data_IF_748213905883
#
_entry.id   IF_748213905883
#
_cell.length_a   1.000
_cell.length_b   1.000
_cell.length_c   1.000
_cell.angle_alpha   90.00
_cell.angle_beta   90.00
_cell.angle_gamma   90.00
#
_symmetry.space_group_name_H-M   'P 1'
#
loop_
_entity.id
_entity.type
_entity.pdbx_description
1 polymer ?
#
# COMPACT_ATOMS: atom_id res chain seq x y z
N UNK A 1 10.59 -19.38 -3.44
CA UNK A 1 9.96 -19.83 -2.57
C UNK A 1 8.90 -19.19 -1.46
N UNK A 2 8.01 -18.89 -1.24
CA UNK A 2 6.88 -17.91 -1.16
C UNK A 2 6.15 -18.31 0.48
N UNK A 3 6.97 -17.36 1.25
CA UNK A 3 5.25 -17.09 2.34
C UNK A 3 5.43 -18.49 4.01
N UNK A 4 5.27 -17.54 4.59
CA UNK A 4 5.03 -18.16 6.18
C UNK A 4 3.34 -18.11 6.28
N UNK A 5 2.75 -17.72 5.11
CA UNK A 5 1.15 -18.08 5.76
C UNK A 5 0.55 -18.09 4.13
N UNK A 6 0.25 -19.74 3.82
CA UNK A 6 -0.40 -19.62 2.49
C UNK A 6 -2.21 -19.74 1.91
N UNK A 7 -2.24 -19.58 3.23
CA UNK A 7 -3.97 -19.43 4.12
C UNK A 7 -4.05 -17.71 3.94
N UNK A 8 -3.51 -16.52 3.93
CA UNK A 8 -3.38 -15.05 3.94
C UNK A 8 -3.41 -15.31 2.29
N UNK A 9 -2.60 -15.79 1.59
CA UNK A 9 -2.06 -15.69 0.34
C UNK A 9 -3.39 -15.96 -0.43
N UNK A 10 -3.99 -17.24 -0.04
CA UNK A 10 -5.02 -17.56 -0.77
C UNK A 10 -6.07 -16.85 -0.78
N UNK A 11 -6.47 -15.93 0.26
CA UNK A 11 -7.49 -14.75 0.50
C UNK A 11 -7.54 -14.38 -0.19
N UNK A 12 -5.73 -12.89 -0.43
CA UNK A 12 -5.41 -12.40 -1.07
C UNK A 12 -5.75 -12.24 -2.72
N UNK A 13 -5.29 -13.29 -2.95
CA UNK A 13 -5.77 -14.00 -4.98
C UNK A 13 -7.13 -14.13 -4.37
N UNK A 14 -8.26 -14.57 -3.86
CA UNK A 14 -9.50 -14.69 -3.55
C UNK A 14 -10.34 -13.70 -3.94
N UNK A 15 -9.60 -11.85 -4.41
CA UNK A 15 -9.98 -10.69 -4.79
C UNK A 15 -11.59 -10.10 -4.52
N UNK A 16 -12.66 -10.71 -4.00
CA UNK A 16 -14.08 -11.12 -4.11
C UNK A 16 -14.21 -9.77 -3.24
N UNK A 17 -13.81 -8.87 -2.26
CA UNK A 17 -13.78 -8.10 -1.77
C UNK A 17 -13.60 -6.95 -1.30
N UNK A 18 -13.09 -6.39 -2.18
CA UNK A 18 -12.24 -4.75 -2.35
C UNK A 18 -13.49 -4.11 -2.63
N UNK A 19 -13.89 -2.95 -1.98
CA UNK A 19 -14.57 -1.53 -2.38
C UNK A 19 -13.97 -0.76 -3.07
N UNK A 20 -15.09 0.00 -4.41
CA UNK A 20 -14.43 0.46 -5.40
C UNK A 20 -14.19 1.72 -5.34
N UNK A 21 -14.75 2.55 -3.88
CA UNK A 21 -14.20 3.52 -3.83
C UNK A 21 -12.96 4.24 -3.20
N UNK A 22 -12.12 4.79 -3.84
CA UNK A 22 -11.07 5.33 -3.73
C UNK A 22 -10.82 5.95 -2.03
N UNK A 23 -9.41 5.25 -1.69
CA UNK A 23 -9.58 6.19 -0.40
C UNK A 23 -9.34 7.08 0.23
N UNK A 24 -9.82 7.94 1.26
CA UNK A 24 -9.05 9.15 1.51
C UNK A 24 -7.45 9.21 1.80
N UNK A 25 -7.14 8.36 2.26
CA UNK A 25 -5.55 7.75 2.00
C UNK A 25 -4.97 8.59 0.78
N UNK A 26 -5.23 8.12 -0.08
CA UNK A 26 -4.40 8.26 -1.89
C UNK A 26 -5.16 10.10 -1.71
N UNK A 27 -6.11 10.43 -1.93
CA UNK A 27 -6.87 11.87 -1.78
C UNK A 27 -5.38 12.31 -0.89
N UNK A 28 -5.16 12.21 0.23
CA UNK A 28 -4.50 12.88 0.98
C UNK A 28 -3.08 13.22 0.86
N UNK A 29 -2.34 12.26 0.29
CA UNK A 29 -1.42 11.50 -0.36
C UNK A 29 -0.82 12.65 -1.63
N UNK A 30 -1.96 12.39 -2.01
CA UNK A 30 -1.84 13.07 -3.78
C UNK A 30 -2.00 14.48 -3.23
N UNK A 31 -2.53 15.21 -1.92
CA UNK A 31 -2.85 16.69 -2.10
C UNK A 31 -0.85 16.83 -0.94
N UNK A 32 -0.53 15.78 -0.49
CA UNK A 32 0.93 16.15 0.21
C UNK A 32 1.71 16.36 -1.05
N UNK A 33 1.63 14.87 -1.67
CA UNK A 33 2.77 15.29 -3.03
C UNK A 33 3.06 16.54 -3.94
N UNK A 34 1.38 16.95 -4.35
CA UNK A 34 1.23 18.05 -5.21
C UNK A 34 1.64 19.26 -4.39
N UNK A 35 1.50 19.78 -2.88
CA UNK A 35 1.36 20.25 -2.13
C UNK A 35 3.50 20.42 -2.01
N UNK A 36 4.09 19.63 -2.04
CA UNK A 36 5.80 19.87 -2.32
C UNK A 36 6.20 19.66 -3.48
N UNK A 37 5.18 19.56 -4.21
CA UNK A 37 5.93 20.22 -5.66
C UNK A 37 6.27 18.97 -6.95
N UNK A 38 6.11 18.21 -6.13
CA UNK A 38 6.36 17.06 -6.73
C UNK A 38 6.54 16.57 -8.33
N UNK A 39 7.45 15.67 -8.32
CA UNK A 39 7.78 15.63 -9.78
C UNK A 39 8.27 14.11 -9.91
N UNK A 40 7.89 13.02 -10.97
CA UNK A 40 7.89 11.79 -10.91
C UNK A 40 6.70 10.86 -11.08
N UNK A 41 7.48 9.98 -11.11
CA UNK A 41 6.75 8.51 -11.19
C UNK A 41 5.77 8.01 -10.03
N UNK A 42 4.49 8.14 -9.83
CA UNK A 42 4.09 7.28 -8.46
C UNK A 42 3.80 5.83 -8.84
N UNK A 43 4.28 4.89 -7.44
CA UNK A 43 3.55 3.42 -8.28
C UNK A 43 2.47 3.13 -6.68
N UNK A 44 1.21 2.42 -6.72
CA UNK A 44 0.37 2.09 -5.82
C UNK A 44 1.01 0.33 -6.01
N UNK A 45 1.24 -0.01 -4.63
CA UNK A 45 1.77 -1.40 -4.49
C UNK A 45 0.92 -2.16 -3.63
N UNK A 46 0.62 -3.47 -4.72
CA UNK A 46 -1.34 -3.99 -4.44
C UNK A 46 -2.12 -2.92 -4.57
N UNK A 47 -1.97 -2.73 -5.89
CA UNK A 47 -3.41 -1.32 -6.20
C UNK A 47 -4.83 -2.59 -6.47
N UNK A 48 -4.74 -3.28 -6.03
CA UNK A 48 -5.89 -4.38 -6.77
C UNK A 48 -6.77 -4.10 -7.89
N UNK A 49 -8.09 -3.29 -7.76
CA UNK A 49 -8.94 -2.67 -9.22
C UNK A 49 -8.77 -1.33 -9.42
N UNK A 50 -7.83 -0.85 -8.53
CA UNK A 50 -6.59 0.43 -9.07
C UNK A 50 -7.77 1.43 -8.90
N UNK A 51 -8.15 1.22 -7.79
CA UNK A 51 -9.24 3.03 -7.28
C UNK A 51 -8.56 3.75 -6.87
N UNK A 52 -7.63 3.56 -6.01
CA UNK A 52 -6.15 4.54 -5.38
C UNK A 52 -5.33 5.12 -6.33
N UNK A 53 -4.97 4.21 -7.15
CA UNK A 53 -3.73 4.66 -7.88
C UNK A 53 -4.64 5.48 -9.16
N UNK A 54 -5.73 5.40 -9.33
CA UNK A 54 -6.66 6.11 -10.64
C UNK A 54 -6.89 7.95 -9.82
N UNK A 55 -7.19 8.08 -8.15
CA UNK A 55 -6.74 8.91 -7.97
C UNK A 55 -5.52 10.04 -7.88
N UNK A 56 -4.39 9.22 -8.04
CA UNK A 56 -2.78 10.04 -8.67
C UNK A 56 -3.38 10.48 -10.37
N UNK A 57 -3.73 9.26 -10.99
CA UNK A 57 -3.90 9.86 -12.45
C UNK A 57 -4.57 10.91 -13.07
N UNK A 58 -6.19 10.73 -12.08
CA UNK A 58 -6.94 12.38 -12.36
C UNK A 58 -6.59 13.23 -11.82
N UNK A 59 -5.90 13.47 -11.21
CA UNK A 59 -4.97 14.74 -10.31
C UNK A 59 -3.16 14.92 -11.02
N UNK A 60 -3.46 14.31 -12.62
CA UNK A 60 -2.41 14.72 -13.05
C UNK A 60 -0.47 13.92 -12.69
N UNK A 61 -0.61 13.54 -11.71
CA UNK A 61 0.56 12.36 -11.55
C UNK A 61 0.49 11.44 -12.36
N UNK A 62 1.83 10.96 -12.69
CA UNK A 62 2.21 9.78 -13.74
C UNK A 62 1.82 8.56 -12.34
N UNK A 63 1.11 7.82 -12.51
CA UNK A 63 0.91 7.12 -11.33
C UNK A 63 0.78 5.59 -12.23
N UNK A 64 1.42 4.67 -12.05
CA UNK A 64 1.22 2.90 -11.85
C UNK A 64 0.44 2.12 -10.60
N UNK A 65 0.12 1.78 -11.26
CA UNK A 65 -0.93 0.43 -10.28
C UNK A 65 0.27 -1.25 -10.81
N UNK A 66 0.39 -1.42 -9.05
CA UNK A 66 1.09 -3.06 -9.46
C UNK A 66 -0.11 -3.97 -8.33
N UNK A 67 -0.48 -4.56 -9.04
CA UNK A 67 -0.87 -5.76 -8.15
C UNK A 67 -0.57 -7.71 -8.69
N UNK A 68 -0.58 -8.65 -8.01
CA UNK A 68 0.16 -9.87 -8.46
C UNK A 68 -1.24 -10.55 -8.64
N UNK A 69 -2.11 -10.22 -8.44
CA UNK A 69 -3.51 -10.77 -9.47
C UNK A 69 -3.81 -10.05 -10.51
N UNK A 70 -4.10 -11.24 -11.43
CA UNK A 70 -3.92 -11.24 -13.40
C UNK A 70 -5.60 -10.18 -13.39
N UNK A 71 -6.47 -10.87 -12.65
CA UNK A 71 -7.93 -10.58 -12.36
C UNK A 71 -8.52 -8.92 -12.25
N UNK A 72 -7.58 -8.66 -10.92
CA UNK A 72 -7.88 -7.23 -9.96
C UNK A 72 -6.88 -6.39 -11.36
N UNK A 73 -6.00 -6.50 -12.03
CA UNK A 73 -5.22 -5.91 -12.77
C UNK A 73 -6.39 -5.62 -14.35
N UNK A 74 -6.76 -6.71 -14.46
CA UNK A 74 -7.88 -7.19 -15.60
C UNK A 74 -8.89 -6.29 -15.38
N UNK A 75 -9.56 -5.53 -14.06
CA UNK A 75 -10.59 -5.21 -13.55
C UNK A 75 -9.97 -3.76 -13.56
N UNK A 76 -8.95 -3.35 -12.99
CA UNK A 76 -8.37 -1.80 -13.20
C UNK A 76 -8.57 -1.20 -14.26
N UNK A 77 -7.85 -2.10 -15.36
CA UNK A 77 -7.86 -1.66 -16.67
C UNK A 77 -8.84 -1.32 -17.33
N UNK A 78 -10.31 -1.93 -16.97
CA UNK A 78 -11.47 -2.00 -17.71
C UNK A 78 -12.10 -0.66 -16.80
N UNK A 79 -11.66 -0.42 -15.64
CA UNK A 79 -12.79 0.78 -14.94
C UNK A 79 -11.47 1.69 -15.29
N UNK A 80 -10.31 2.09 -15.18
CA UNK A 80 -9.41 3.08 -15.64
C UNK A 80 -8.63 3.06 -16.67
N UNK A 81 -9.55 3.38 -17.95
CA UNK A 81 -8.92 2.97 -19.13
C UNK A 81 -7.46 3.58 -19.60
N UNK A 82 -7.81 4.64 -18.82
CA UNK A 82 -6.63 6.17 -18.84
C UNK A 82 -5.58 6.28 -17.64
N UNK A 83 -5.33 4.71 -17.26
CA UNK A 83 -4.37 4.88 -16.25
C UNK A 83 -3.38 3.53 -16.39
N UNK A 84 -2.04 3.68 -16.20
CA UNK A 84 -1.70 2.10 -16.39
C UNK A 84 -1.36 1.29 -14.80
N UNK A 85 -1.54 -0.33 -15.23
CA UNK A 85 -1.67 -1.29 -14.27
C UNK A 85 -1.03 -2.32 -14.73
N UNK A 86 0.03 -2.79 -14.25
CA UNK A 86 0.54 -4.15 -14.62
C UNK A 86 0.63 -4.95 -13.35
N UNK A 87 0.92 -6.59 -14.10
CA UNK A 87 0.67 -7.77 -12.99
C UNK A 87 2.35 -7.47 -12.42
N UNK A 88 2.42 -7.63 -11.05
CA UNK A 88 3.86 -7.92 -10.32
C UNK A 88 3.76 -8.00 -9.34
N UNK A 89 4.65 -8.58 -8.44
CA UNK A 89 5.04 -8.60 -7.76
C UNK A 89 5.96 -7.72 -6.36
N UNK A 90 5.17 -6.90 -5.54
CA UNK A 90 5.92 -6.07 -4.61
C UNK A 90 6.74 -5.90 -3.74
N UNK A 91 6.89 -7.60 -3.69
CA UNK A 91 8.45 -7.98 -3.51
C UNK A 91 9.66 -8.45 -4.08
N UNK A 92 9.39 -7.86 -5.54
CA UNK A 92 10.10 -7.97 -6.44
C UNK A 92 9.94 -6.98 -7.80
N UNK A 93 10.09 -5.68 -8.03
CA UNK A 93 9.90 -5.57 -9.14
C UNK A 93 10.57 -5.54 -10.22
N UNK A 94 10.44 -5.18 -11.46
CA UNK A 94 11.61 -5.27 -12.65
C UNK A 94 11.56 -3.44 -12.83
N UNK A 95 11.85 -2.62 -11.76
CA UNK A 95 12.02 -1.52 -11.95
C UNK A 95 13.48 -0.98 -11.54
N UNK A 96 14.00 -0.10 -12.39
CA UNK A 96 15.44 0.44 -12.05
C UNK A 96 15.68 0.98 -10.50
N UNK A 97 16.94 0.92 -10.19
CA UNK A 97 17.31 1.21 -8.94
C UNK A 97 16.94 3.00 -8.68
N UNK A 98 16.05 3.63 -7.97
CA UNK A 98 16.44 5.06 -8.05
C UNK A 98 15.51 5.63 -8.94
N UNK A 99 14.62 4.94 -9.60
CA UNK A 99 14.04 5.39 -10.52
C UNK A 99 12.27 5.92 -10.33
N UNK A 100 11.97 5.33 -9.11
CA UNK A 100 10.63 5.64 -8.53
C UNK A 100 10.48 7.15 -7.45
N UNK A 101 9.81 8.27 -7.93
CA UNK A 101 9.58 9.46 -7.29
C UNK A 101 8.66 9.31 -5.75
N UNK A 102 7.49 8.32 -5.77
CA UNK A 102 6.50 7.95 -4.88
C UNK A 102 6.19 6.70 -4.79
N UNK A 103 6.14 6.19 -3.65
CA UNK A 103 5.35 4.99 -3.57
C UNK A 103 4.18 5.06 -2.95
N UNK A 104 3.56 4.45 -2.77
CA UNK A 104 1.96 4.12 -1.57
C UNK A 104 1.58 2.60 -1.79
N UNK A 105 1.44 1.90 -0.54
CA UNK A 105 0.95 0.87 -0.26
C UNK A 105 -0.06 0.78 0.97
N UNK A 106 -1.22 0.45 0.49
CA UNK A 106 -2.26 0.34 1.41
C UNK A 106 -2.98 -0.67 1.74
N UNK A 107 -2.74 -1.59 3.11
CA UNK A 107 -3.46 -2.88 3.64
C UNK A 107 -2.90 -3.89 2.59
N UNK A 108 -1.68 -3.91 2.11
CA UNK A 108 -0.88 -4.60 1.54
C UNK A 108 -0.07 -5.43 2.37
N UNK A 109 0.88 -4.72 2.94
CA UNK A 109 2.70 -5.48 3.88
C UNK A 109 1.93 -6.34 4.74
N UNK A 110 1.20 -6.73 5.12
CA UNK A 110 0.59 -7.94 5.97
C UNK A 110 0.44 -9.75 5.01
N UNK A 111 0.07 -9.20 3.96
CA UNK A 111 0.06 -10.18 3.00
C UNK A 111 1.73 -10.76 2.30
N UNK A 112 2.78 -9.75 2.49
CA UNK A 112 4.21 -10.04 1.65
C UNK A 112 5.19 -10.49 2.77
N UNK A 113 5.94 -10.92 2.59
CA UNK A 113 7.29 -10.74 2.69
C UNK A 113 7.95 -8.83 3.04
N UNK A 114 7.74 -8.88 4.15
CA UNK A 114 8.06 -7.56 4.70
C UNK A 114 9.43 -6.59 4.48
N UNK A 115 10.48 -8.05 4.62
CA UNK A 115 11.92 -7.37 4.52
C UNK A 115 12.22 -7.64 2.90
N UNK A 116 11.35 -8.44 2.43
CA UNK A 116 11.89 -7.53 0.92
C UNK A 116 11.02 -6.93 0.55
N UNK A 117 10.08 -6.60 0.79
CA UNK A 117 9.08 -5.42 0.12
C UNK A 117 9.41 -4.57 0.23
N UNK A 118 10.04 -4.21 1.70
CA UNK A 118 10.46 -2.91 2.13
C UNK A 118 11.89 -2.26 2.11
N UNK A 119 12.77 -3.38 1.58
CA UNK A 119 14.27 -3.34 0.64
C UNK A 119 13.67 -2.95 -0.61
N UNK A 120 12.89 -3.68 -1.19
CA UNK A 120 12.81 -3.14 -2.66
C UNK A 120 12.24 -1.88 -2.61
N UNK A 121 11.03 -1.56 -1.83
CA UNK A 121 10.89 -0.16 -1.85
C UNK A 121 11.84 0.66 -1.77
N UNK A 122 12.53 0.54 -0.81
CA UNK A 122 13.85 1.52 -0.55
C UNK A 122 14.66 1.60 -1.77
N UNK A 123 14.96 0.16 -2.34
CA UNK A 123 15.58 -0.04 -3.45
C UNK A 123 15.48 1.35 -4.95
N UNK A 124 14.15 0.95 -5.53
CA UNK A 124 13.25 1.60 -6.58
C UNK A 124 13.12 3.08 -6.28
N UNK A 125 13.27 3.80 -4.93
CA UNK A 125 12.57 5.14 -4.63
C UNK A 125 13.78 5.78 -5.01
N UNK A 126 13.71 6.95 -5.63
CA UNK A 126 14.79 7.80 -5.16
C UNK A 126 15.18 8.65 -3.96
N UNK A 127 16.25 8.59 -3.86
CA UNK A 127 16.77 9.91 -2.79
C UNK A 127 15.62 10.78 -2.77
N UNK A 128 15.23 11.37 -1.53
CA UNK A 128 14.36 12.47 -1.53
C UNK A 128 12.78 12.19 -1.67
N UNK A 129 12.79 10.39 -2.13
CA UNK A 129 11.62 10.16 -2.69
C UNK A 129 10.64 9.76 -1.54
N UNK A 130 9.05 9.72 -2.01
CA UNK A 130 8.60 9.51 -0.30
C UNK A 130 7.50 8.36 -0.79
N UNK A 131 7.15 7.58 0.09
CA UNK A 131 6.69 5.99 0.75
C UNK A 131 5.74 6.40 1.44
N UNK A 132 4.03 6.57 1.42
CA UNK A 132 3.07 6.01 2.15
C UNK A 132 3.12 4.68 2.05
N UNK A 133 3.07 3.96 3.66
CA UNK A 133 2.51 2.90 3.96
C UNK A 133 1.71 2.85 5.13
N UNK A 134 0.72 2.13 4.82
CA UNK A 134 -0.80 2.32 5.84
C UNK A 134 -0.96 0.70 6.11
N UNK A 135 -1.01 0.35 6.98
CA UNK A 135 -1.08 -1.10 7.82
C UNK A 135 -1.73 -1.20 9.06
N UNK A 136 -2.66 -2.44 9.44
CA UNK A 136 -3.24 -2.70 10.60
C UNK A 136 -2.09 -2.67 11.43
N UNK A 137 -1.87 -1.86 12.60
CA UNK A 137 -1.20 -2.80 14.22
C UNK A 137 -1.90 -3.71 14.71
N UNK A 138 -3.08 -3.45 14.82
CA UNK A 138 -4.20 -4.59 15.81
C UNK A 138 -5.50 -4.36 14.99
N UNK A 139 -6.11 -5.91 15.44
CA UNK A 139 -7.71 -5.99 14.91
C UNK A 139 -7.82 -6.67 16.16
N UNK A 140 -8.84 -6.35 16.72
CA UNK A 140 -10.01 -7.37 17.75
C UNK A 140 -11.12 -6.51 17.75
N UNK A 141 -11.84 -7.96 17.93
CA UNK A 141 -13.49 -7.85 18.12
C UNK A 141 -14.08 -7.10 19.60
N UNK A 142 -15.43 -6.86 19.28
CA UNK A 142 -16.09 -6.27 20.36
C UNK A 142 -16.08 -7.04 21.96
N UNK A 143 -15.35 -8.12 22.03
CA UNK A 143 -15.31 -9.13 23.02
C UNK A 143 -13.60 -8.76 23.88
N UNK A 144 -12.93 -7.77 22.87
CA UNK A 144 -11.52 -7.91 23.23
C UNK A 144 -10.83 -9.06 23.04
N UNK A 145 -10.93 -9.61 21.81
CA UNK A 145 -9.96 -10.71 21.19
C UNK A 145 -9.70 -10.12 20.07
N UNK A 146 -7.92 -10.94 20.09
CA UNK A 146 -6.86 -10.27 19.31
C UNK A 146 -6.96 -11.13 17.91
N UNK A 147 -7.48 -10.71 17.18
CA UNK A 147 -7.98 -11.47 15.50
C UNK A 147 -6.41 -11.33 14.79
N UNK A 148 -5.65 -10.33 15.11
CA UNK A 148 -4.64 -9.86 14.28
C UNK A 148 -3.70 -8.89 15.10
N UNK A 149 -2.73 -8.91 15.21
CA UNK A 149 -1.38 -8.29 15.69
C UNK A 149 -0.17 -7.84 15.06
N UNK A 150 0.40 -6.73 14.56
CA UNK A 150 1.56 -6.92 13.83
C UNK A 150 2.36 -6.41 14.48
N UNK A 151 4.11 -6.75 14.77
CA UNK A 151 4.99 -6.26 15.62
C UNK A 151 5.49 -5.21 14.58
N UNK A 152 4.85 -3.90 15.41
CA UNK A 152 5.79 -3.08 14.66
C UNK A 152 6.91 -2.12 14.69
N UNK A 153 7.57 -2.91 15.98
CA UNK A 153 8.63 -2.59 16.34
C UNK A 153 9.29 -3.33 14.85
N UNK A 154 9.27 -4.64 14.56
CA UNK A 154 9.45 -5.21 13.49
C UNK A 154 9.37 -4.29 11.51
N UNK A 155 8.27 -3.70 11.75
CA UNK A 155 8.17 -2.95 10.99
C UNK A 155 9.35 -1.56 10.88
N UNK A 156 9.44 -0.90 12.26
CA UNK A 156 9.92 0.14 12.46
C UNK A 156 12.00 0.01 11.91
N UNK A 157 12.04 -1.81 12.55
CA UNK A 157 13.31 -1.77 12.00
C UNK A 157 13.88 -2.10 10.56
N UNK A 158 12.75 -2.13 9.69
CA UNK A 158 12.63 -2.83 8.34
C UNK A 158 12.47 -1.41 7.58
N UNK A 159 12.31 -0.04 8.27
CA UNK A 159 12.21 0.94 7.75
C UNK A 159 13.23 1.74 8.28
N UNK A 160 14.18 1.94 9.14
CA UNK A 160 14.98 2.08 9.35
C UNK A 160 16.14 3.51 8.91
N UNK A 161 16.10 3.28 7.12
CA UNK A 161 16.94 3.78 6.25
C UNK A 161 15.62 4.63 5.81
N UNK A 162 14.30 4.62 6.09
CA UNK A 162 13.81 6.34 6.10
C UNK A 162 13.45 7.43 6.68
N UNK A 163 13.52 8.49 6.60
CA UNK A 163 12.69 9.10 7.45
C UNK A 163 11.30 9.35 7.66
N UNK A 164 11.07 9.08 8.86
CA UNK A 164 9.73 9.48 9.14
C UNK A 164 8.88 10.52 9.10
N UNK A 165 8.34 11.04 7.84
CA UNK A 165 7.85 12.68 7.33
C UNK A 165 6.37 12.94 8.37
N UNK A 166 5.60 11.72 8.21
CA UNK A 166 4.33 12.16 9.03
C UNK A 166 3.82 10.52 9.99
N UNK A 167 3.37 10.46 11.00
CA UNK A 167 3.05 9.17 11.43
C UNK A 167 1.71 9.74 11.91
N UNK A 168 0.94 9.39 11.46
CA UNK A 168 -1.02 9.32 12.06
C UNK A 168 -1.31 7.96 12.66
N UNK A 169 -2.01 7.83 13.60
CA UNK A 169 -2.21 6.94 14.60
C UNK A 169 -4.12 6.55 14.13
N UNK A 170 -4.46 5.73 13.35
CA UNK A 170 -5.79 5.80 13.21
C UNK A 170 -6.67 4.88 13.97
N UNK A 171 -8.11 4.63 13.89
CA UNK A 171 -9.13 3.92 14.54
C UNK A 171 -10.21 3.44 13.66
N UNK A 172 -10.32 2.61 13.06
CA UNK A 172 -11.31 1.79 12.27
C UNK A 172 -12.18 0.80 12.80
N UNK A 173 -13.90 0.82 13.13
CA UNK A 173 -14.89 0.17 13.36
C UNK A 173 -15.22 -0.06 11.96
N UNK A 174 -15.38 -1.87 11.93
CA UNK A 174 -16.02 -2.37 10.80
C UNK A 174 -18.00 -2.86 11.43
N UNK A 175 -18.63 -2.87 10.95
CA UNK A 175 -19.83 -3.04 11.00
C UNK A 175 -20.36 -4.37 10.45
N UNK A 176 -20.82 -5.81 11.23
CA UNK A 176 -21.53 -6.98 10.81
C UNK A 176 -20.82 -8.03 10.48
N UNK A 177 -21.39 -9.20 10.71
CA UNK A 177 -22.14 -9.31 11.84
C UNK A 177 -21.30 -9.30 13.28
N UNK A 178 -19.97 -9.13 13.64
CA UNK A 178 -18.94 -8.65 14.06
C UNK A 178 -18.33 -7.81 14.77
N UNK A 179 -19.01 -6.57 15.09
CA UNK A 179 -18.02 -5.78 15.32
C UNK A 179 -16.46 -5.49 15.51
N UNK A 180 -15.59 -5.33 14.69
CA UNK A 180 -14.34 -5.46 14.75
C UNK A 180 -13.40 -3.92 14.78
N UNK A 181 -12.88 -3.75 15.77
CA UNK A 181 -11.90 -2.48 16.05
C UNK A 181 -10.52 -2.54 15.06
N UNK A 182 -10.37 -2.23 14.38
CA UNK A 182 -9.10 -1.88 13.53
C UNK A 182 -8.00 -0.30 13.92
N UNK A 183 -6.77 -0.93 14.65
CA UNK A 183 -5.71 0.11 15.12
C UNK A 183 -4.65 -0.08 13.96
N UNK A 184 -4.60 1.49 13.35
CA UNK A 184 -3.90 1.47 11.92
C UNK A 184 -3.11 2.41 12.11
N UNK A 185 -1.75 2.08 11.55
CA UNK A 185 -0.93 3.22 11.70
C UNK A 185 -0.62 3.53 9.98
N UNK A 186 -0.40 4.49 9.74
CA UNK A 186 -0.21 5.18 8.54
C UNK A 186 0.94 6.07 8.08
N UNK A 187 2.17 5.91 8.00
CA UNK A 187 3.84 6.99 7.71
C UNK A 187 3.73 6.79 6.23
N UNK A 188 3.83 8.56 6.23
CA UNK A 188 4.81 9.00 5.08
C UNK A 188 6.10 9.09 5.51
N UNK A 189 6.87 8.44 5.09
CA UNK A 189 8.54 7.91 4.59
C UNK A 189 9.35 8.81 3.33
N UNK A 190 10.36 9.46 3.58
CA UNK A 190 11.02 9.88 3.23
C UNK A 190 12.94 9.42 2.77
N UNK A 191 12.94 8.70 1.46
CA UNK A 191 14.54 8.25 1.73
C UNK A 191 15.52 9.74 1.52
N UNK A 192 16.46 8.95 2.34
CA UNK A 192 17.87 9.99 2.95
C UNK A 192 18.45 9.32 1.52
#
# INVERSE_FOLDING_TARGET
MVMQNEELYRKYLSGRHWDNHPTSHAQKFADFLLSDGFRGRLVDLGCGNGRDAAVFCHRGIEAWGIDLSEEEIAMARSKHPNCRFEVGDAEQFDFVDCSIGALFMINVVHYLDKHRALKEAHRVLQPGGFFLIHFNTMIADQYGRVDYAQDEAEIFRLIKNFEVVQKNSLVRVDSTPIVHTHAILELILRKS
#
